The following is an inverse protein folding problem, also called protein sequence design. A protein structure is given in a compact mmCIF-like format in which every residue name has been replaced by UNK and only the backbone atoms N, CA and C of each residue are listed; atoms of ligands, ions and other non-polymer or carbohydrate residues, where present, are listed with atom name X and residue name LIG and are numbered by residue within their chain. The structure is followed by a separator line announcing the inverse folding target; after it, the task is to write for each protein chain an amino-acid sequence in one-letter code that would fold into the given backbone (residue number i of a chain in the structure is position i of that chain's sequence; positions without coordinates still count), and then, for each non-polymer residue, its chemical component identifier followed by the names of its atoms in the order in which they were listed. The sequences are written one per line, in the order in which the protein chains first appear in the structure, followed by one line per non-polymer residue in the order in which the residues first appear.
data_IF_267871657792
#
_entry.id   IF_267871657792
#
_cell.length_a   1.000
_cell.length_b   1.000
_cell.length_c   1.000
_cell.angle_alpha   90.00
_cell.angle_beta   90.00
_cell.angle_gamma   90.00
#
_symmetry.space_group_name_H-M   'P 1'
#
loop_
_entity.id
_entity.type
_entity.pdbx_description
1 polymer ?
#
# COMPACT_ATOMS: atom_id res chain seq x y z
N UNK A 1 -14.44 20.71 -39.30
CA UNK A 1 -13.45 21.53 -40.14
C UNK A 1 -11.85 22.06 -38.57
N UNK A 2 -11.55 21.20 -38.03
CA UNK A 2 -10.39 20.94 -39.07
C UNK A 2 -9.27 21.82 -38.98
N UNK A 3 -8.06 21.95 -37.99
CA UNK A 3 -6.72 22.19 -37.95
C UNK A 3 -6.14 21.65 -36.80
N UNK A 4 -5.71 20.61 -36.66
CA UNK A 4 -4.24 20.24 -36.76
C UNK A 4 -2.74 21.19 -37.01
N UNK A 5 -2.28 20.94 -35.95
CA UNK A 5 -0.48 21.23 -36.29
C UNK A 5 0.11 20.41 -35.99
N UNK A 6 1.06 20.19 -36.74
CA UNK A 6 1.83 18.87 -37.26
C UNK A 6 3.45 19.31 -36.44
N UNK A 7 3.69 18.18 -35.61
CA UNK A 7 5.42 18.02 -35.21
C UNK A 7 5.88 18.04 -36.58
N UNK A 8 7.30 18.43 -36.48
CA UNK A 8 8.57 18.24 -37.35
C UNK A 8 9.51 18.83 -36.79
N UNK A 9 10.76 18.38 -36.38
CA UNK A 9 11.40 16.97 -36.50
C UNK A 9 12.46 17.24 -36.10
N UNK A 10 13.16 16.14 -35.62
CA UNK A 10 14.63 16.15 -34.65
C UNK A 10 15.64 15.51 -35.31
N UNK A 11 16.73 15.51 -35.76
CA UNK A 11 18.10 14.85 -36.57
C UNK A 11 19.06 14.70 -35.86
N UNK A 12 19.53 13.65 -34.87
CA UNK A 12 20.47 13.28 -34.66
C UNK A 12 22.04 13.52 -35.53
N UNK A 13 22.86 14.39 -35.15
CA UNK A 13 24.16 15.04 -35.75
C UNK A 13 24.52 15.95 -35.16
N UNK A 14 25.70 15.70 -33.70
CA UNK A 14 26.42 16.52 -33.67
C UNK A 14 27.32 16.09 -31.68
N UNK A 15 28.55 16.17 -31.92
CA UNK A 15 29.40 15.75 -30.85
C UNK A 15 30.49 14.80 -30.92
N UNK A 16 31.26 14.94 -31.72
CA UNK A 16 32.16 14.38 -31.73
C UNK A 16 33.65 15.32 -31.76
N UNK A 17 34.24 16.00 -30.79
CA UNK A 17 35.56 16.44 -30.65
C UNK A 17 35.56 16.58 -29.39
N UNK A 18 36.06 15.84 -27.77
CA UNK A 18 36.74 16.01 -27.13
C UNK A 18 37.91 15.56 -26.45
N UNK A 19 39.06 15.76 -26.52
CA UNK A 19 40.47 15.18 -25.82
C UNK A 19 40.54 14.90 -25.10
N UNK A 20 41.05 13.27 -24.48
CA UNK A 20 41.09 13.02 -23.06
C UNK A 20 42.60 13.64 -23.00
N UNK A 21 42.02 14.57 -21.29
CA UNK A 21 43.36 14.67 -20.54
C UNK A 21 43.40 13.76 -19.75
N UNK A 22 44.45 13.29 -18.89
CA UNK A 22 44.61 12.22 -18.23
C UNK A 22 44.96 13.21 -17.28
N UNK A 23 44.31 12.74 -16.07
CA UNK A 23 44.45 13.03 -14.86
C UNK A 23 43.85 12.45 -13.45
N UNK A 24 45.11 11.41 -12.78
CA UNK A 24 44.80 10.70 -12.00
C UNK A 24 44.03 11.04 -10.97
N UNK A 25 42.82 10.66 -10.42
CA UNK A 25 42.58 11.28 -9.15
C UNK A 25 42.20 9.51 -8.80
N UNK A 26 43.00 9.29 -7.54
CA UNK A 26 42.60 8.20 -6.73
C UNK A 26 41.70 8.52 -6.11
N UNK A 27 40.47 7.72 -5.93
CA UNK A 27 39.87 7.73 -5.31
C UNK A 27 39.65 6.38 -4.30
N UNK A 28 39.59 6.78 -2.83
CA UNK A 28 39.75 5.75 -2.23
C UNK A 28 38.23 5.08 -1.83
N UNK A 29 38.15 3.69 -2.63
CA UNK A 29 36.65 3.17 -2.14
C UNK A 29 36.87 2.51 -0.49
N UNK A 30 36.35 3.05 0.03
CA UNK A 30 36.04 2.13 1.52
C UNK A 30 35.30 1.02 1.49
N UNK A 31 35.44 0.38 1.16
CA UNK A 31 34.35 -0.94 1.20
C UNK A 31 33.60 -0.62 2.58
N UNK A 32 32.53 -0.56 3.28
CA UNK A 32 32.04 -0.71 4.47
C UNK A 32 31.59 -2.65 4.02
N UNK A 33 32.05 -3.62 4.64
CA UNK A 33 31.00 -4.74 4.03
C UNK A 33 30.12 -4.61 5.17
N UNK A 34 29.05 -4.14 5.07
CA UNK A 34 28.03 -4.64 6.02
C UNK A 34 27.17 -5.62 5.23
N UNK A 35 27.89 -6.85 6.29
CA UNK A 35 27.07 -8.12 5.76
C UNK A 35 25.35 -8.01 6.18
N UNK A 36 24.53 -7.40 5.44
CA UNK A 36 23.34 -7.70 5.54
C UNK A 36 22.57 -8.74 5.00
N UNK A 37 22.72 -9.90 5.82
CA UNK A 37 21.72 -10.78 5.97
C UNK A 37 20.99 -10.80 5.48
N UNK A 38 20.28 -10.44 4.13
CA UNK A 38 18.84 -10.28 3.95
C UNK A 38 18.28 -11.88 4.39
N UNK A 39 17.68 -12.40 5.06
CA UNK A 39 16.94 -13.66 5.01
C UNK A 39 16.70 -13.95 3.45
N UNK A 40 17.08 -14.63 3.01
CA UNK A 40 16.76 -15.85 1.75
C UNK A 40 15.85 -16.36 1.46
N UNK A 41 14.85 -16.16 3.06
CA UNK A 41 13.64 -17.12 2.57
C UNK A 41 12.36 -15.66 2.04
N UNK A 42 12.05 -15.73 0.87
CA UNK A 42 10.99 -15.33 0.36
C UNK A 42 10.18 -15.37 1.37
N UNK A 43 8.64 -14.75 0.92
CA UNK A 43 7.67 -14.72 1.98
C UNK A 43 6.85 -15.83 2.33
N UNK A 44 6.78 -16.42 3.25
CA UNK A 44 5.98 -17.69 3.40
C UNK A 44 4.60 -18.18 2.27
N UNK A 45 4.80 -18.90 1.40
CA UNK A 45 3.67 -19.89 0.95
C UNK A 45 2.22 -19.69 1.82
N UNK A 46 0.97 -19.67 1.29
CA UNK A 46 -0.06 -19.84 2.15
C UNK A 46 -0.42 -21.43 1.38
N UNK A 47 -0.55 -22.39 2.49
CA UNK A 47 -1.00 -23.72 1.90
C UNK A 47 -2.27 -23.62 1.58
N UNK A 48 -2.57 -23.96 0.26
CA UNK A 48 -3.42 -24.38 -0.45
C UNK A 48 -4.10 -23.28 -1.32
N UNK A 49 -3.43 -22.09 -0.98
CA UNK A 49 -4.19 -20.96 -1.95
C UNK A 49 -3.53 -20.56 -2.97
N UNK A 50 -3.99 -20.22 -3.84
CA UNK A 50 -2.95 -20.18 -5.62
C UNK A 50 -3.97 -19.03 -5.87
N UNK A 51 -3.13 -18.36 -6.83
CA UNK A 51 -3.49 -17.54 -8.21
C UNK A 51 -3.61 -18.31 -9.61
N UNK A 52 -4.25 -18.59 -10.27
CA UNK A 52 -4.40 -19.29 -11.54
C UNK A 52 -4.66 -18.34 -12.50
N UNK A 53 -3.41 -17.99 -13.08
CA UNK A 53 -3.57 -17.08 -14.23
C UNK A 53 -4.64 -17.98 -15.77
N UNK A 54 -4.92 -17.29 -16.10
CA UNK A 54 -5.56 -17.79 -17.53
C UNK A 54 -5.22 -17.00 -18.90
N UNK A 55 -5.04 -17.96 -19.69
CA UNK A 55 -5.09 -17.28 -21.34
C UNK A 55 -5.87 -16.69 -21.71
N UNK A 56 -5.76 -15.50 -21.85
CA UNK A 56 -6.87 -14.43 -22.35
C UNK A 56 -7.69 -14.81 -23.88
N UNK A 57 -6.94 -15.49 -23.96
CA UNK A 57 -7.60 -16.29 -25.91
C UNK A 57 -7.60 -17.48 -26.42
N UNK A 58 -7.83 -18.20 -24.74
CA UNK A 58 -8.32 -19.89 -24.63
C UNK A 58 -9.48 -20.00 -25.26
N UNK A 59 -10.39 -20.24 -26.93
CA UNK A 59 -11.26 -20.60 -27.11
C UNK A 59 -11.94 -21.98 -26.48
N UNK A 60 -12.61 -22.28 -25.66
CA UNK A 60 -13.26 -23.57 -25.02
C UNK A 60 -14.44 -23.68 -26.19
N UNK A 61 -14.30 -24.77 -27.14
CA UNK A 61 -15.56 -24.80 -28.23
C UNK A 61 -16.42 -23.73 -28.97
N UNK A 62 -14.89 -22.43 -29.23
CA UNK A 62 -15.65 -21.25 -29.85
C UNK A 62 -16.21 -20.24 -28.57
N UNK A 63 -16.27 -20.68 -26.93
CA UNK A 63 -16.24 -20.04 -26.92
C UNK A 63 -14.88 -19.30 -25.29
N UNK A 64 -14.67 -18.14 -25.12
CA UNK A 64 -13.58 -17.66 -24.45
C UNK A 64 -13.74 -18.43 -23.07
N UNK A 65 -12.56 -18.87 -22.58
CA UNK A 65 -12.31 -19.60 -20.98
C UNK A 65 -12.86 -18.28 -20.44
N UNK A 66 -13.64 -18.43 -19.42
CA UNK A 66 -14.14 -17.50 -18.52
C UNK A 66 -13.36 -18.27 -17.34
N UNK A 67 -12.99 -17.85 -16.33
CA UNK A 67 -12.30 -17.78 -14.80
C UNK A 67 -13.14 -18.70 -14.34
N UNK A 68 -14.92 -18.53 -14.38
CA UNK A 68 -15.59 -19.83 -14.00
C UNK A 68 -15.75 -20.85 -14.36
N UNK A 69 -15.70 -21.09 -15.98
CA UNK A 69 -15.47 -22.33 -16.47
C UNK A 69 -13.90 -23.15 -16.04
N UNK A 70 -13.14 -22.63 -15.77
CA UNK A 70 -12.03 -23.60 -14.69
C UNK A 70 -12.22 -24.36 -13.89
N UNK A 71 -13.60 -24.22 -13.01
CA UNK A 71 -14.19 -25.04 -12.03
C UNK A 71 -14.11 -26.02 -12.51
N UNK A 72 -15.46 -26.01 -13.28
CA UNK A 72 -15.88 -26.76 -14.28
C UNK A 72 -14.62 -28.00 -15.06
N UNK A 73 -13.89 -27.65 -15.78
CA UNK A 73 -12.79 -28.04 -15.75
C UNK A 73 -11.84 -28.97 -15.14
N UNK A 74 -11.35 -28.01 -14.02
CA UNK A 74 -10.83 -28.39 -12.88
C UNK A 74 -11.65 -29.63 -12.24
N UNK A 75 -12.98 -29.68 -11.97
CA UNK A 75 -13.69 -30.60 -11.57
C UNK A 75 -13.64 -32.21 -12.32
N UNK A 76 -13.90 -32.22 -13.75
CA UNK A 76 -13.51 -33.08 -14.79
C UNK A 76 -11.98 -33.25 -14.63
N UNK A 77 -11.50 -33.12 -14.77
CA UNK A 77 -9.75 -33.33 -13.84
C UNK A 77 -9.72 -33.94 -12.57
N UNK A 78 -10.76 -34.12 -11.60
CA UNK A 78 -10.67 -34.52 -10.50
C UNK A 78 -10.22 -33.70 -9.58
N UNK A 79 -9.75 -32.98 -9.93
CA UNK A 79 -9.56 -31.44 -8.96
C UNK A 79 -10.49 -30.55 -8.55
N UNK A 80 -11.13 -30.94 -7.57
CA UNK A 80 -12.58 -29.80 -7.07
C UNK A 80 -11.37 -28.38 -6.57
N UNK A 81 -11.56 -27.17 -6.57
CA UNK A 81 -11.44 -26.02 -6.06
C UNK A 81 -12.88 -24.75 -5.57
N UNK A 82 -12.04 -24.25 -4.61
CA UNK A 82 -12.88 -22.97 -3.80
C UNK A 82 -12.49 -21.83 -4.45
N UNK A 83 -13.05 -21.21 -5.51
CA UNK A 83 -13.23 -19.79 -5.74
C UNK A 83 -13.11 -18.57 -4.68
N UNK A 84 -12.15 -18.01 -4.44
CA UNK A 84 -11.58 -17.51 -3.46
C UNK A 84 -12.10 -15.46 -4.04
N UNK A 85 -11.91 -15.68 -5.56
CA UNK A 85 -11.94 -14.58 -5.98
C UNK A 85 -11.80 -14.19 -7.31
N UNK A 86 -12.32 -13.48 -8.26
CA UNK A 86 -12.53 -13.52 -9.85
C UNK A 86 -11.59 -12.45 -10.30
N UNK A 87 -10.69 -12.19 -10.96
CA UNK A 87 -10.15 -11.08 -12.28
C UNK A 87 -10.42 -11.36 -13.45
N UNK A 88 -11.19 -10.57 -13.79
CA UNK A 88 -11.75 -10.04 -15.07
C UNK A 88 -11.17 -8.68 -16.07
N UNK A 89 -9.84 -8.61 -15.19
CA UNK A 89 -9.27 -7.46 -15.91
C UNK A 89 -8.34 -7.94 -16.84
N UNK A 90 -8.40 -8.21 -18.13
CA UNK A 90 -7.86 -8.76 -18.77
C UNK A 90 -6.00 -8.24 -18.89
N UNK A 91 -6.18 -6.66 -18.87
CA UNK A 91 -5.17 -5.83 -18.98
C UNK A 91 -4.23 -5.72 -17.88
N UNK A 92 -4.29 -6.43 -16.61
CA UNK A 92 -4.01 -6.44 -15.70
C UNK A 92 -3.22 -8.08 -15.10
N UNK A 93 -4.45 -8.64 -15.01
CA UNK A 93 -4.63 -9.97 -14.54
C UNK A 93 -5.93 -11.11 -14.40
N UNK A 94 -5.89 -12.10 -15.44
CA UNK A 94 -7.25 -12.32 -16.08
C UNK A 94 -6.85 -14.34 -15.32
N UNK A 95 -7.91 -14.46 -14.24
CA UNK A 95 -7.63 -15.79 -13.67
C UNK A 95 -9.02 -15.84 -12.09
N UNK A 96 -7.77 -16.45 -11.83
CA UNK A 96 -8.79 -16.70 -10.36
C UNK A 96 -7.92 -16.85 -9.30
N UNK A 97 -8.35 -16.15 -7.93
CA UNK A 97 -7.78 -16.73 -6.83
C UNK A 97 -8.39 -18.13 -6.28
N UNK A 98 -7.95 -19.37 -5.76
CA UNK A 98 -8.77 -20.86 -5.36
C UNK A 98 -8.00 -20.82 -4.00
N UNK A 99 -8.89 -21.96 -3.71
CA UNK A 99 -8.24 -22.89 -2.67
C UNK A 99 -8.51 -24.11 -3.09
N UNK A 100 -7.51 -25.02 -2.81
CA UNK A 100 -7.45 -26.17 -3.00
C UNK A 100 -7.68 -27.53 -1.79
N UNK A 101 -7.58 -28.56 -2.51
CA UNK A 101 -7.92 -29.92 -0.98
C UNK A 101 -6.49 -30.00 -0.93
N UNK A 102 -5.20 -30.10 -1.61
CA UNK A 102 -4.48 -31.06 -1.74
C UNK A 102 -3.23 -30.03 -2.78
N UNK A 103 -2.15 -29.46 -1.93
CA UNK A 103 -1.34 -28.65 -2.83
C UNK A 103 -0.19 -29.48 -4.10
N UNK A 104 -1.03 -30.80 -3.79
CA UNK A 104 -0.19 -31.77 -4.58
C UNK A 104 -1.19 -31.89 -6.10
N UNK A 105 -2.47 -31.02 -6.12
CA UNK A 105 -3.25 -30.94 -7.22
C UNK A 105 -2.82 -29.80 -8.17
N UNK A 106 -1.42 -28.82 -7.84
CA UNK A 106 -1.32 -27.83 -8.72
C UNK A 106 -0.66 -28.02 -10.00
N UNK A 107 0.02 -29.64 -9.90
CA UNK A 107 0.48 -29.91 -11.21
C UNK A 107 -0.71 -30.38 -11.90
N UNK A 108 -1.96 -30.73 -12.00
CA UNK A 108 -2.58 -31.23 -12.66
C UNK A 108 -3.28 -29.74 -13.14
N UNK A 109 -3.61 -29.38 -12.12
CA UNK A 109 -4.08 -27.67 -12.74
C UNK A 109 -3.21 -26.97 -14.26
N UNK A 110 -1.41 -26.91 -14.16
CA UNK A 110 -0.89 -26.49 -14.28
C UNK A 110 -0.69 -27.03 -16.40
N UNK A 111 -1.41 -28.44 -16.17
CA UNK A 111 -1.50 -28.91 -17.21
C UNK A 111 -2.68 -29.01 -18.13
N UNK A 112 -3.95 -28.01 -17.37
CA UNK A 112 -4.69 -27.63 -18.24
C UNK A 112 -4.69 -26.36 -18.95
N UNK A 113 -4.97 -27.02 -20.18
CA UNK A 113 -4.55 -25.65 -21.54
C UNK A 113 -5.51 -24.43 -21.79
N UNK A 114 -6.00 -24.07 -21.26
CA UNK A 114 -6.18 -22.77 -20.44
C UNK A 114 -5.74 -22.06 -19.76
N UNK A 115 -4.91 -22.51 -18.66
CA UNK A 115 -4.09 -22.31 -17.27
C UNK A 115 -2.73 -21.74 -18.12
N UNK A 116 -2.44 -20.47 -17.88
CA UNK A 116 -1.23 -20.22 -18.47
C UNK A 116 0.13 -19.71 -17.00
N UNK A 117 -0.42 -19.85 -16.19
CA UNK A 117 0.20 -19.64 -14.75
C UNK A 117 0.08 -20.12 -13.65
N UNK A 118 0.37 -20.57 -12.32
CA UNK A 118 0.06 -20.58 -10.96
C UNK A 118 1.00 -20.21 -10.12
N UNK A 119 0.53 -18.93 -9.35
CA UNK A 119 1.46 -18.44 -8.01
C UNK A 119 0.76 -18.99 -6.94
N UNK A 120 1.69 -19.17 -6.06
CA UNK A 120 1.24 -19.41 -4.80
C UNK A 120 0.65 -17.94 -4.01
N UNK A 121 -0.23 -17.87 -3.23
CA UNK A 121 -0.65 -16.52 -2.70
C UNK A 121 0.65 -16.96 -1.64
N UNK A 122 1.29 -16.01 -1.00
CA UNK A 122 1.72 -15.55 0.38
C UNK A 122 1.57 -14.21 0.92
N UNK A 123 2.23 -14.57 2.10
CA UNK A 123 2.08 -13.74 2.92
C UNK A 123 2.85 -12.73 2.92
N UNK A 124 3.14 -11.57 3.23
CA UNK A 124 3.93 -10.66 3.12
C UNK A 124 3.98 -9.50 4.31
N UNK A 125 4.85 -9.78 5.35
CA UNK A 125 4.88 -9.36 6.91
C UNK A 125 5.20 -7.67 6.82
N UNK A 126 3.79 -7.03 7.43
CA UNK A 126 4.39 -6.24 7.39
C UNK A 126 5.65 -5.08 7.79
N UNK A 127 6.37 -4.40 7.34
CA UNK A 127 7.37 -3.61 7.53
C UNK A 127 7.49 -4.25 8.53
N UNK A 128 8.60 -4.06 9.55
CA UNK A 128 8.92 -3.89 11.34
C UNK A 128 9.60 -2.77 10.67
N UNK A 129 8.64 -1.53 11.97
CA UNK A 129 10.17 0.01 12.14
C UNK A 129 10.62 -0.56 13.37
N UNK A 130 12.10 -0.37 12.95
CA UNK A 130 13.06 -0.50 14.24
C UNK A 130 12.77 0.71 14.66
N UNK A 131 12.13 0.69 15.92
CA UNK A 131 12.10 1.67 16.89
C UNK A 131 13.68 2.13 17.72
N UNK A 132 14.21 2.65 17.83
CA UNK A 132 15.45 3.20 18.83
C UNK A 132 14.68 2.19 20.05
N UNK A 133 15.56 1.52 21.06
CA UNK A 133 15.29 0.97 22.06
C UNK A 133 15.54 2.26 23.13
N UNK A 134 14.08 3.01 22.96
CA UNK A 134 14.28 4.14 24.45
C UNK A 134 14.52 3.22 26.08
N UNK A 135 15.72 3.54 26.49
CA UNK A 135 16.02 2.63 27.38
C UNK A 135 15.52 3.43 28.36
N UNK A 136 14.56 2.28 29.11
CA UNK A 136 13.45 2.39 30.06
C UNK A 136 14.47 2.81 31.63
N UNK A 137 14.30 3.92 32.01
CA UNK A 137 15.01 4.14 33.48
C UNK A 137 14.40 3.22 34.44
N UNK A 138 13.40 2.43 34.53
CA UNK A 138 12.82 1.95 35.07
C UNK A 138 13.23 0.45 35.42
N UNK A 139 14.18 0.08 34.97
CA UNK A 139 14.14 -1.46 34.43
C UNK A 139 15.29 -1.96 35.85
N UNK A 140 14.51 -2.03 37.14
CA UNK A 140 15.18 -2.32 37.93
C UNK A 140 14.14 -2.97 38.79
N UNK A 141 13.10 -4.06 38.43
CA UNK A 141 12.18 -4.96 39.02
C UNK A 141 11.93 -5.84 38.12
N UNK A 142 12.21 -7.13 38.18
CA UNK A 142 11.96 -8.45 38.35
C UNK A 142 10.38 -8.68 38.62
N UNK A 143 9.84 -9.36 37.03
CA UNK A 143 8.41 -9.48 37.42
C UNK A 143 7.22 -9.31 36.44
N UNK A 144 6.42 -9.93 36.38
CA UNK A 144 4.97 -9.59 34.94
C UNK A 144 4.47 -8.06 35.40
N UNK A 145 4.41 -7.38 34.43
CA UNK A 145 3.57 -6.50 33.88
C UNK A 145 4.00 -5.49 33.05
N UNK A 146 4.39 -5.60 31.76
CA UNK A 146 4.57 -4.53 31.16
C UNK A 146 3.21 -3.91 30.82
N UNK A 147 3.49 -2.47 31.50
CA UNK A 147 2.48 -1.27 32.02
C UNK A 147 2.44 -0.83 30.56
N UNK A 148 0.91 -0.87 29.89
CA UNK A 148 0.91 0.09 28.59
C UNK A 148 0.98 2.09 28.70
N UNK A 149 1.33 1.99 30.02
CA UNK A 149 1.49 3.83 30.22
C UNK A 149 1.95 4.55 29.14
N UNK A 150 3.10 4.20 28.42
CA UNK A 150 3.65 4.81 27.46
C UNK A 150 2.65 5.62 26.55
N UNK A 151 1.60 5.27 25.90
CA UNK A 151 0.75 5.63 25.45
C UNK A 151 0.00 6.55 25.63
N UNK A 152 -0.61 5.96 26.79
CA UNK A 152 -1.65 6.93 28.35
C UNK A 152 -0.85 8.46 28.11
N UNK A 153 0.02 8.70 28.37
CA UNK A 153 0.75 9.96 28.74
C UNK A 153 0.40 11.04 26.60
N UNK A 154 -0.06 10.25 25.64
CA UNK A 154 -0.54 10.79 23.69
C UNK A 154 -1.83 11.53 24.54
N UNK A 155 -2.36 10.74 25.01
CA UNK A 155 -4.09 10.54 24.83
C UNK A 155 -4.44 11.87 26.48
N UNK A 156 -3.46 12.31 27.16
CA UNK A 156 -3.87 13.40 28.21
C UNK A 156 -3.52 14.72 27.15
N UNK A 157 -2.62 14.80 26.33
CA UNK A 157 -1.98 15.83 25.61
C UNK A 157 -3.05 16.45 24.31
N UNK A 158 -4.17 15.04 23.92
CA UNK A 158 -5.27 15.09 22.83
C UNK A 158 -6.52 15.47 23.22
N UNK A 159 -6.84 15.46 24.40
CA UNK A 159 -8.17 15.20 25.20
C UNK A 159 -8.14 16.63 25.92
N UNK A 160 -7.42 17.30 25.36
CA UNK A 160 -7.88 19.05 25.59
C UNK A 160 -8.49 19.28 24.38
N UNK A 161 -9.82 19.98 24.77
CA UNK A 161 -10.90 19.94 23.85
C UNK A 161 -10.22 21.31 22.54
N UNK A 162 -10.08 21.22 21.13
CA UNK A 162 -10.19 22.34 20.49
C UNK A 162 -10.88 23.28 21.10
N UNK A 163 -9.52 24.38 21.69
CA UNK A 163 -10.22 25.90 21.91
C UNK A 163 -10.57 26.45 20.92
N UNK A 164 -12.32 26.59 20.62
CA UNK A 164 -12.68 27.35 19.91
C UNK A 164 -13.10 28.70 19.70
N UNK A 165 -11.43 28.93 19.43
CA UNK A 165 -11.04 30.91 18.73
C UNK A 165 -11.55 30.81 17.76
N UNK A 166 -12.54 31.68 17.59
CA UNK A 166 -12.82 32.02 16.31
C UNK A 166 -11.50 33.04 15.65
N UNK A 167 -11.28 33.61 14.47
CA UNK A 167 -10.30 33.92 14.08
C UNK A 167 -10.07 35.45 14.84
N UNK A 168 -9.64 35.82 15.46
CA UNK A 168 -9.75 37.29 16.16
C UNK A 168 -9.35 37.61 17.53
N UNK A 169 -8.42 37.40 17.96
CA UNK A 169 -8.00 37.75 19.58
C UNK A 169 -6.22 37.78 19.70
N UNK A 170 -5.48 38.66 19.81
CA UNK A 170 -4.28 38.49 20.12
C UNK A 170 -4.85 38.53 21.64
N UNK A 171 -3.72 37.86 22.07
CA UNK A 171 -3.49 37.57 23.42
C UNK A 171 -2.12 36.19 23.34
N UNK A 172 -1.28 36.84 23.82
CA UNK A 172 0.38 36.95 23.96
C UNK A 172 0.40 35.57 24.99
N UNK A 173 0.62 34.34 24.98
CA UNK A 173 1.21 33.12 25.65
C UNK A 173 2.30 32.96 25.19
N UNK A 174 3.31 32.94 26.30
CA UNK A 174 4.77 32.79 26.16
C UNK A 174 4.82 31.57 27.36
N UNK A 175 5.61 30.18 27.37
CA UNK A 175 6.43 30.12 26.29
C UNK A 175 6.76 28.42 26.92
N UNK A 176 7.30 27.87 26.07
CA UNK A 176 8.11 26.45 25.73
C UNK A 176 7.24 25.29 25.97
N UNK A 177 6.31 25.16 24.83
CA UNK A 177 6.26 24.00 23.94
C UNK A 177 6.89 24.35 23.02
N UNK A 178 7.94 23.78 22.23
CA UNK A 178 8.35 23.79 20.72
C UNK A 178 7.35 23.48 19.48
N UNK A 179 6.86 24.87 19.55
CA UNK A 179 5.81 24.70 18.27
C UNK A 179 6.37 23.40 17.60
N UNK A 180 6.12 21.96 17.90
CA UNK A 180 6.04 21.02 16.24
C UNK A 180 6.00 21.49 15.05
N UNK A 181 6.91 21.60 14.11
CA UNK A 181 6.70 22.24 12.87
C UNK A 181 6.06 21.22 12.03
N UNK A 182 4.74 20.82 12.29
CA UNK A 182 4.12 19.69 11.45
C UNK A 182 3.84 20.13 10.36
N UNK A 183 4.53 20.91 9.17
CA UNK A 183 5.04 21.36 8.14
C UNK A 183 6.39 21.41 7.69
N UNK A 184 7.48 20.69 8.56
CA UNK A 184 8.32 20.18 8.47
C UNK A 184 8.49 19.66 7.02
N UNK A 185 7.95 18.13 7.10
CA UNK A 185 8.27 17.21 5.84
C UNK A 185 7.54 17.84 4.64
N UNK A 186 6.80 18.82 4.31
CA UNK A 186 6.91 19.82 3.42
C UNK A 186 7.64 20.98 2.96
N UNK A 187 8.18 21.45 3.77
CA UNK A 187 9.64 22.27 3.89
C UNK A 187 10.65 21.96 3.13
N UNK A 188 10.88 20.33 3.47
CA UNK A 188 12.34 19.26 3.37
C UNK A 188 11.69 18.64 2.05
N UNK A 189 10.77 18.74 1.50
CA UNK A 189 10.21 18.13 0.06
C UNK A 189 9.80 19.56 -0.84
N UNK A 190 9.85 20.74 -0.43
CA UNK A 190 9.50 21.76 -1.23
C UNK A 190 7.91 21.77 -1.85
N UNK A 191 7.12 21.19 -0.83
CA UNK A 191 5.62 20.98 -1.30
C UNK A 191 5.08 22.46 -0.60
N UNK A 192 5.49 22.71 0.30
CA UNK A 192 5.36 24.37 0.70
C UNK A 192 5.54 25.48 -0.41
N UNK A 193 6.44 25.49 -1.53
CA UNK A 193 7.05 26.07 -2.86
C UNK A 193 5.67 25.80 -3.24
N UNK A 194 5.27 24.97 -3.67
CA UNK A 194 4.05 24.18 -4.44
C UNK A 194 2.90 24.89 -4.09
N UNK A 195 2.78 24.67 -3.02
CA UNK A 195 1.37 25.44 -2.44
C UNK A 195 1.21 26.94 -2.43
N UNK A 196 2.36 26.96 -2.29
CA UNK A 196 2.44 28.59 -2.74
C UNK A 196 2.59 29.35 -3.95
N UNK A 197 2.53 28.40 -5.55
CA UNK A 197 2.83 28.52 -6.31
C UNK A 197 0.86 28.12 -6.73
N UNK A 198 0.20 27.55 -5.98
CA UNK A 198 -1.25 27.44 -6.11
C UNK A 198 -1.12 26.05 -6.74
N UNK A 199 -0.63 24.88 -6.60
CA UNK A 199 -0.03 23.56 -7.31
C UNK A 199 -0.51 22.33 -5.98
N UNK A 200 -1.57 22.64 -5.88
CA UNK A 200 -2.64 21.14 -4.87
C UNK A 200 -2.57 20.17 -5.01
N UNK A 201 -2.14 19.34 -6.20
CA UNK A 201 -2.76 18.34 -6.69
C UNK A 201 -4.33 18.53 -7.11
N UNK A 202 -5.38 19.64 -7.81
CA UNK A 202 -5.80 19.35 -8.33
C UNK A 202 -6.51 18.78 -9.51
N UNK A 203 -7.29 17.72 -9.50
CA UNK A 203 -7.72 16.56 -10.70
C UNK A 203 -6.50 15.69 -11.01
N UNK A 204 -6.08 15.44 -9.56
CA UNK A 204 -5.33 13.95 -9.26
C UNK A 204 -6.06 12.80 -8.07
N UNK A 205 -6.29 11.33 -9.06
CA UNK A 205 -6.55 10.77 -7.65
C UNK A 205 -5.99 9.94 -6.75
N UNK A 206 -5.80 9.74 -5.82
CA UNK A 206 -4.81 8.92 -5.36
C UNK A 206 -5.51 7.75 -3.94
N UNK A 207 -5.04 6.44 -4.57
CA UNK A 207 -4.87 5.62 -4.04
C UNK A 207 -4.25 5.15 -2.81
N UNK A 208 -4.65 4.53 -1.70
CA UNK A 208 -4.38 4.60 -0.65
C UNK A 208 -4.69 2.90 -0.46
N UNK A 209 -3.54 2.34 -0.32
CA UNK A 209 -3.63 0.63 0.24
C UNK A 209 -3.47 0.15 1.49
N UNK A 210 -4.23 0.36 2.76
CA UNK A 210 -3.63 0.33 4.32
C UNK A 210 -4.71 -0.34 4.92
N UNK A 211 -4.69 0.23 6.00
CA UNK A 211 -6.27 -0.73 7.25
C UNK A 211 -6.77 0.46 7.18
N UNK A 212 -7.48 0.84 5.80
CA UNK A 212 -8.60 1.75 5.88
C UNK A 212 -9.01 3.25 6.18
N UNK A 213 -9.65 4.18 6.15
CA UNK A 213 -9.96 5.33 6.60
C UNK A 213 -11.19 5.97 7.26
N UNK A 214 -10.91 6.81 8.57
CA UNK A 214 -11.68 7.41 8.97
C UNK A 214 -12.13 8.58 8.32
N UNK A 215 -12.84 8.42 6.95
CA UNK A 215 -13.53 9.46 6.26
C UNK A 215 -14.08 10.40 7.28
N UNK A 216 -14.68 10.07 7.97
CA UNK A 216 -15.87 11.13 9.08
C UNK A 216 -14.74 12.56 9.57
N UNK A 217 -13.58 12.12 9.58
CA UNK A 217 -12.17 12.89 9.84
C UNK A 217 -12.94 14.11 9.02
N UNK A 218 -12.59 15.67 10.04
CA UNK A 218 -12.93 16.48 9.59
C UNK A 218 -12.04 17.09 8.38
N UNK A 219 -10.85 16.89 9.22
CA UNK A 219 -9.63 17.27 7.41
C UNK A 219 -9.78 16.27 6.35
N UNK A 220 -10.66 15.41 6.58
CA UNK A 220 -10.76 14.55 5.33
C UNK A 220 -12.55 14.79 4.83
N UNK A 221 -12.44 15.72 5.02
CA UNK A 221 -14.23 16.47 4.58
C UNK A 221 -15.34 15.35 5.51
N UNK A 222 -14.86 15.16 6.13
CA UNK A 222 -16.52 14.45 7.00
C UNK A 222 -17.28 13.63 6.31
N UNK A 223 -17.10 13.17 4.82
CA UNK A 223 -18.07 12.41 3.58
C UNK A 223 -17.38 11.37 2.97
N UNK A 224 -17.99 10.49 2.58
CA UNK A 224 -17.67 9.26 1.68
C UNK A 224 -18.81 10.26 0.37
N UNK A 225 -18.11 9.09 -0.58
CA UNK A 225 -18.78 9.01 -1.68
C UNK A 225 -18.73 10.12 -2.82
N UNK A 226 -19.76 10.30 -4.00
CA UNK A 226 -19.20 11.49 -5.17
C UNK A 226 -19.39 12.15 -4.58
N UNK A 227 -17.90 13.71 -4.87
CA UNK A 227 -18.56 14.92 -4.32
C UNK A 227 -17.74 15.18 -3.20
N UNK A 228 -17.22 14.10 -2.21
CA UNK A 228 -16.61 13.57 -1.11
C UNK A 228 -15.20 13.64 -1.55
N UNK A 229 -14.22 14.63 -0.43
CA UNK A 229 -12.88 13.91 -0.70
C UNK A 229 -12.43 12.69 -0.74
N UNK A 230 -12.79 12.02 0.10
CA UNK A 230 -12.40 10.30 0.04
C UNK A 230 -13.93 10.09 -0.54
N UNK A 231 -13.67 10.09 -2.31
CA UNK A 231 -14.37 10.04 -3.13
C UNK A 231 -15.26 8.22 -3.55
N UNK A 232 -13.80 7.46 -2.81
CA UNK A 232 -14.13 5.84 -3.42
C UNK A 232 -13.55 5.45 -2.36
N UNK A 233 -13.74 4.11 -2.26
CA UNK A 233 -13.00 3.01 -1.18
C UNK A 233 -13.64 1.71 -1.14
N UNK A 234 -13.03 1.03 -0.77
CA UNK A 234 -13.31 -0.40 -0.47
C UNK A 234 -12.78 -1.56 0.55
N UNK A 235 -13.27 -2.03 1.69
CA UNK A 235 -12.33 -2.52 2.38
C UNK A 235 -12.97 -3.99 1.87
N UNK A 236 -11.28 -4.69 1.78
CA UNK A 236 -10.78 -6.36 1.19
C UNK A 236 -11.31 -7.24 2.13
N UNK A 237 -10.88 -6.83 3.29
CA UNK A 237 -10.49 -7.86 4.77
C UNK A 237 -11.68 -7.49 6.01
N UNK A 238 -12.60 -6.63 6.14
CA UNK A 238 -13.28 -6.37 7.44
C UNK A 238 -12.65 -5.85 8.85
N UNK A 239 -13.52 -5.22 9.41
CA UNK A 239 -13.22 -4.95 10.74
C UNK A 239 -12.17 -5.84 12.01
N UNK A 240 -12.61 -7.35 11.05
CA UNK A 240 -12.05 -8.35 12.07
C UNK A 240 -10.49 -8.88 11.90
N UNK A 241 -10.16 -8.19 10.81
CA UNK A 241 -9.02 -8.88 9.87
C UNK A 241 -7.91 -9.04 10.69
N UNK A 242 -7.03 -10.12 10.33
CA UNK A 242 -5.59 -10.29 11.87
C UNK A 242 -6.40 -11.11 12.92
N UNK A 243 -7.50 -11.04 13.11
CA UNK A 243 -8.39 -11.93 14.61
C UNK A 243 -8.26 -13.64 14.11
N UNK A 244 -7.85 -14.09 13.12
CA UNK A 244 -8.00 -15.45 12.60
C UNK A 244 -9.00 -15.49 12.03
N UNK A 245 -10.25 -14.23 11.89
CA UNK A 245 -11.42 -14.45 11.20
C UNK A 245 -11.13 -14.09 9.37
N UNK A 246 -12.21 -15.13 8.92
CA UNK A 246 -12.19 -15.33 7.65
C UNK A 246 -11.99 -13.58 7.00
N UNK A 247 -11.81 -13.20 5.89
CA UNK A 247 -12.12 -11.85 5.56
C UNK A 247 -13.44 -11.54 4.99
N UNK A 248 -13.89 -10.56 5.13
CA UNK A 248 -15.11 -9.88 4.96
C UNK A 248 -15.16 -8.56 4.36
N UNK A 249 -15.23 -8.37 3.08
CA UNK A 249 -14.98 -7.43 2.27
C UNK A 249 -16.10 -6.59 2.57
N UNK A 250 -16.61 -5.48 2.17
CA UNK A 250 -18.05 -4.58 2.54
C UNK A 250 -16.84 -2.75 1.71
N UNK A 251 -18.09 -2.29 0.48
CA UNK A 251 -18.10 -1.35 -0.26
C UNK A 251 -17.70 -0.24 0.69
N UNK A 252 -18.05 0.00 2.46
CA UNK A 252 -17.04 1.13 2.99
C UNK A 252 -15.47 0.74 3.31
N UNK A 253 -14.86 1.53 3.00
CA UNK A 253 -13.46 1.31 3.61
C UNK A 253 -13.04 2.07 4.98
N UNK A 254 -14.40 2.50 5.70
CA UNK A 254 -14.51 2.87 6.80
C UNK A 254 -13.69 2.05 7.94
N UNK A 255 -12.07 2.74 8.55
CA UNK A 255 -11.91 1.61 9.90
C UNK A 255 -11.94 2.81 10.90
N UNK A 256 -12.33 2.35 12.08
CA UNK A 256 -12.38 3.05 13.43
C UNK A 256 -11.79 2.42 14.37
N UNK A 257 -11.37 1.18 14.31
CA UNK A 257 -10.56 0.73 15.36
C UNK A 257 -9.56 1.30 15.55
N UNK A 258 -9.00 0.85 16.69
CA UNK A 258 -7.41 1.53 17.44
C UNK A 258 -6.29 0.90 16.07
N UNK A 259 -6.33 -0.62 15.58
CA UNK A 259 -4.96 -0.43 14.45
C UNK A 259 -5.79 -0.53 13.54
N UNK A 260 -7.11 0.08 13.31
CA UNK A 260 -7.27 0.82 12.17
C UNK A 260 -6.83 2.24 11.73
N UNK A 261 -6.61 2.85 12.76
CA UNK A 261 -5.84 4.47 12.22
C UNK A 261 -4.65 4.91 11.50
N UNK A 262 -3.85 3.92 11.25
CA UNK A 262 -2.69 4.07 10.35
C UNK A 262 -2.96 4.46 9.03
N UNK A 263 -4.28 3.85 8.27
CA UNK A 263 -4.56 4.40 7.00
C UNK A 263 -4.93 5.61 7.08
N UNK A 264 -5.72 5.72 8.27
CA UNK A 264 -5.93 7.52 8.36
C UNK A 264 -4.89 8.74 8.57
N UNK A 265 -4.05 8.23 9.33
CA UNK A 265 -2.50 8.86 9.30
C UNK A 265 -2.18 9.21 8.08
N UNK A 266 -2.07 7.93 7.33
CA UNK A 266 -1.31 7.91 5.80
C UNK A 266 -2.18 8.96 5.02
N UNK A 267 -3.36 9.08 5.47
CA UNK A 267 -4.34 10.08 4.25
C UNK A 267 -4.37 11.19 4.76
N UNK A 268 -3.78 11.52 5.67
CA UNK A 268 -3.49 12.99 6.32
C UNK A 268 -2.47 13.22 6.06
N UNK A 269 -1.38 12.48 5.39
CA UNK A 269 -0.26 13.30 5.39
C UNK A 269 -0.24 13.91 3.77
#
# INVERSE_FOLDING_TARGET
MIARRLIHGWSPKALADMRVLHGAATALLATVTGSLAASTRGPAAVPKAYFVQLHQTGTIAGRGATPLSLVDKAAEASVPLNVRYEFNNADVFHGLSVTLEDDAHVGVLRDLPEVADIFPVREIPRPEAQLPELQDPSSSSSGADADPSWWSNLTLSINSPPNRRAPGSNSAASSNGSSANFNSPHSMTSVDRLHQAGIRGKGVRVAVIDTGVDWRHPALGGCFGPGCKIEFGYDFVGDDYGSGSAPNPKPDPIATCFDGFHGTHVTGV
#
